data_IF_483363822642
#
_entry.id   IF_483363822642
#
_cell.length_a   1.000
_cell.length_b   1.000
_cell.length_c   1.000
_cell.angle_alpha   90.00
_cell.angle_beta   90.00
_cell.angle_gamma   90.00
#
_symmetry.space_group_name_H-M   'P 1'
#
loop_
_entity.id
_entity.type
_entity.pdbx_description
1 polymer ?
#
# COMPACT_ATOMS: atom_id res chain seq x y z
N UNK A 1 4.49 1.88 -9.42
CA UNK A 1 5.55 2.06 -10.63
C UNK A 1 5.06 3.11 -11.39
N UNK A 2 6.05 4.30 -11.69
CA UNK A 2 5.90 5.40 -12.40
C UNK A 2 5.67 5.44 -13.47
N UNK A 3 4.89 6.19 -14.26
CA UNK A 3 5.21 6.32 -15.80
C UNK A 3 6.56 6.34 -16.85
N UNK A 4 6.63 5.81 -17.21
CA UNK A 4 8.10 5.38 -18.11
C UNK A 4 8.17 7.04 -18.57
N UNK A 5 9.28 7.22 -18.13
CA UNK A 5 9.79 8.78 -18.88
C UNK A 5 10.52 8.42 -19.85
N UNK A 6 10.41 8.86 -20.78
CA UNK A 6 10.84 9.05 -22.29
C UNK A 6 11.93 10.23 -22.77
N UNK A 7 13.42 9.84 -22.89
CA UNK A 7 14.51 11.02 -23.40
C UNK A 7 14.79 10.50 -24.15
N UNK A 8 14.83 11.30 -25.23
CA UNK A 8 15.39 10.85 -26.63
C UNK A 8 14.60 9.85 -27.69
N UNK A 9 13.61 9.56 -27.28
CA UNK A 9 12.84 8.05 -27.86
C UNK A 9 13.63 6.85 -27.30
N UNK A 10 13.54 6.71 -25.95
CA UNK A 10 13.96 5.55 -25.06
C UNK A 10 13.24 5.66 -23.77
N UNK A 11 12.56 5.01 -23.75
CA UNK A 11 12.33 4.60 -21.74
C UNK A 11 13.46 5.12 -20.91
N UNK A 12 13.45 5.64 -20.22
CA UNK A 12 14.77 5.78 -19.10
C UNK A 12 13.81 5.71 -17.88
N UNK A 13 14.42 4.69 -16.87
CA UNK A 13 14.18 4.47 -15.34
C UNK A 13 12.94 3.71 -14.98
N UNK A 14 12.23 2.78 -16.16
CA UNK A 14 11.15 2.04 -15.95
C UNK A 14 11.91 0.47 -15.40
N UNK A 15 11.49 -0.11 -14.33
CA UNK A 15 11.67 -1.44 -14.05
C UNK A 15 11.26 -2.09 -14.11
N UNK A 16 11.33 -3.71 -14.82
CA UNK A 16 10.31 -4.23 -15.30
C UNK A 16 9.27 -4.66 -14.72
N UNK A 17 8.21 -4.84 -15.24
CA UNK A 17 6.64 -5.36 -14.51
C UNK A 17 7.62 -6.70 -13.87
N UNK A 18 8.10 -7.39 -14.82
CA UNK A 18 8.66 -8.73 -13.94
C UNK A 18 9.06 -9.13 -12.48
N UNK A 19 9.70 -7.83 -12.37
CA UNK A 19 10.45 -7.46 -11.03
C UNK A 19 9.52 -8.00 -9.62
N UNK A 20 8.23 -7.21 -9.58
CA UNK A 20 7.16 -7.63 -8.97
C UNK A 20 6.24 -8.80 -9.05
N UNK A 21 5.97 -9.08 -10.52
CA UNK A 21 5.49 -10.12 -10.97
C UNK A 21 5.84 -11.26 -9.75
N UNK A 22 4.58 -12.42 -9.49
CA UNK A 22 4.34 -13.25 -8.77
C UNK A 22 4.66 -14.63 -9.35
N UNK A 23 4.62 -14.62 -10.77
CA UNK A 23 4.46 -15.74 -11.71
C UNK A 23 6.32 -15.24 -12.24
N UNK A 24 6.68 -14.23 -12.02
CA UNK A 24 8.68 -14.26 -12.20
C UNK A 24 9.22 -14.93 -11.38
N UNK A 25 10.11 -15.54 -11.93
CA UNK A 25 11.82 -16.43 -11.67
C UNK A 25 12.25 -15.82 -11.84
N UNK A 26 13.27 -14.99 -10.88
CA UNK A 26 14.38 -14.34 -11.19
C UNK A 26 15.84 -14.58 -10.74
N UNK A 27 16.54 -15.13 -11.44
CA UNK A 27 18.07 -15.92 -10.67
C UNK A 27 18.83 -14.52 -11.01
N UNK A 28 19.81 -14.35 -10.15
CA UNK A 28 20.21 -13.46 -9.92
C UNK A 28 21.56 -13.79 -10.34
N UNK A 29 23.26 -13.45 -10.84
CA UNK A 29 24.53 -13.87 -10.49
C UNK A 29 25.12 -13.25 -9.91
N UNK A 30 26.60 -13.19 -9.63
CA UNK A 30 27.25 -12.09 -8.99
C UNK A 30 27.51 -11.24 -9.64
N UNK A 31 27.75 -11.08 -10.66
CA UNK A 31 27.49 -9.60 -11.02
C UNK A 31 26.11 -9.18 -10.85
N UNK A 32 25.87 -7.40 -11.35
CA UNK A 32 24.81 -6.96 -10.87
C UNK A 32 24.54 -7.09 -12.53
N UNK A 33 25.19 -7.39 -13.51
CA UNK A 33 24.39 -7.71 -15.19
C UNK A 33 23.70 -8.84 -15.35
N UNK A 34 24.50 -9.94 -14.68
CA UNK A 34 23.95 -11.09 -14.73
C UNK A 34 22.37 -11.72 -13.80
N UNK A 35 21.17 -11.12 -14.88
CA UNK A 35 19.84 -11.30 -14.42
C UNK A 35 19.14 -12.01 -15.30
N UNK A 36 18.66 -13.44 -14.72
CA UNK A 36 17.84 -14.23 -16.13
C UNK A 36 16.36 -14.34 -15.47
N UNK A 37 15.30 -13.55 -15.96
CA UNK A 37 13.78 -13.57 -15.27
C UNK A 37 13.10 -14.34 -16.50
N UNK A 38 12.42 -15.51 -15.53
CA UNK A 38 11.89 -16.44 -16.43
C UNK A 38 10.16 -16.59 -16.38
N UNK A 39 9.13 -16.55 -17.44
CA UNK A 39 7.87 -15.98 -16.82
C UNK A 39 7.29 -17.54 -16.64
N UNK A 40 6.39 -17.44 -15.56
CA UNK A 40 5.77 -19.42 -15.37
C UNK A 40 4.14 -18.98 -15.56
N UNK A 41 3.75 -18.24 -15.62
CA UNK A 41 2.29 -18.09 -16.39
C UNK A 41 2.45 -18.58 -17.72
N UNK A 42 3.24 -18.59 -18.24
CA UNK A 42 2.90 -19.73 -19.31
C UNK A 42 3.39 -20.96 -19.72
N UNK A 43 2.75 -21.80 -20.59
CA UNK A 43 3.70 -23.17 -20.61
C UNK A 43 3.86 -23.14 -22.60
N UNK A 44 4.87 -23.62 -22.68
CA UNK A 44 6.51 -23.57 -21.87
C UNK A 44 6.80 -22.46 -21.30
N UNK A 45 7.65 -22.51 -20.24
CA UNK A 45 8.26 -21.63 -19.39
C UNK A 45 9.05 -20.70 -19.97
N UNK A 46 8.87 -19.45 -20.82
CA UNK A 46 10.05 -18.67 -21.38
C UNK A 46 10.87 -17.44 -20.59
N UNK A 47 11.97 -17.93 -21.18
CA UNK A 47 13.04 -16.75 -20.65
C UNK A 47 12.43 -15.08 -21.36
N UNK A 48 12.33 -14.02 -20.21
CA UNK A 48 11.75 -13.27 -21.08
C UNK A 48 13.01 -12.36 -21.47
N UNK A 49 13.37 -12.07 -22.90
CA UNK A 49 14.10 -11.28 -23.13
C UNK A 49 14.67 -9.99 -23.21
N UNK A 50 13.51 -9.16 -22.75
CA UNK A 50 13.74 -7.64 -22.39
C UNK A 50 12.73 -7.24 -21.26
N UNK A 51 13.01 -5.59 -21.37
CA UNK A 51 12.12 -5.34 -19.47
C UNK A 51 11.08 -4.91 -20.58
N UNK A 52 10.05 -5.68 -20.01
CA UNK A 52 8.50 -5.92 -20.09
C UNK A 52 7.69 -4.62 -19.17
N UNK A 53 7.53 -3.41 -20.17
CA UNK A 53 6.34 -2.02 -19.62
C UNK A 53 4.52 -2.62 -19.41
N UNK A 54 4.08 -4.21 -19.77
CA UNK A 54 2.63 -4.50 -19.98
C UNK A 54 2.73 -5.47 -20.13
N UNK A 55 2.02 -6.52 -19.20
CA UNK A 55 1.98 -7.77 -19.54
C UNK A 55 0.13 -8.06 -18.66
N UNK A 56 0.22 -9.03 -20.03
CA UNK A 56 -1.83 -9.80 -19.29
C UNK A 56 -1.84 -9.91 -18.51
N UNK A 57 -0.83 -11.17 -18.05
CA UNK A 57 -0.84 -11.87 -16.86
C UNK A 57 -0.10 -11.12 -15.87
N UNK A 58 0.03 -10.06 -15.64
CA UNK A 58 0.69 -9.15 -14.90
C UNK A 58 0.43 -9.98 -13.48
N UNK A 59 0.10 -10.09 -12.16
CA UNK A 59 -0.17 -9.91 -11.15
C UNK A 59 0.72 -9.72 -9.73
N UNK A 60 0.53 -8.75 -9.07
CA UNK A 60 1.39 -8.34 -7.96
C UNK A 60 1.90 -8.68 -6.48
N UNK A 61 3.20 -9.22 -6.65
CA UNK A 61 4.00 -9.70 -5.39
C UNK A 61 3.10 -9.26 -4.24
N UNK A 62 3.21 -7.91 -4.03
CA UNK A 62 3.29 -7.15 -3.38
C UNK A 62 1.71 -6.97 -2.40
N UNK A 63 0.74 -7.41 -3.39
CA UNK A 63 -0.45 -7.24 -2.93
C UNK A 63 -0.64 -8.50 -1.93
N UNK A 64 -1.28 -7.77 -0.99
CA UNK A 64 -1.48 -9.14 -0.48
C UNK A 64 -3.27 -9.89 -0.69
N UNK A 65 -3.19 -11.17 -0.67
CA UNK A 65 -4.71 -11.70 -0.21
C UNK A 65 -5.51 -11.54 0.91
N UNK A 66 -6.57 -11.64 0.28
CA UNK A 66 -7.98 -11.23 1.32
C UNK A 66 -7.06 -11.81 2.75
N UNK A 67 -7.38 -12.88 2.78
CA UNK A 67 -6.62 -13.66 4.14
C UNK A 67 -5.48 -12.97 4.83
N UNK A 68 -5.08 -12.87 4.14
CA UNK A 68 -3.48 -11.96 4.81
C UNK A 68 -4.01 -10.69 5.07
N UNK A 69 -4.80 -9.77 4.41
CA UNK A 69 -5.32 -8.70 5.07
C UNK A 69 -5.92 -8.81 6.63
N UNK A 70 -6.73 -9.58 6.52
CA UNK A 70 -7.94 -10.25 7.68
C UNK A 70 -6.91 -10.56 8.62
N UNK A 71 -5.88 -11.52 8.40
CA UNK A 71 -4.95 -11.65 9.58
C UNK A 71 -3.91 -10.51 10.31
N UNK A 72 -3.91 -9.85 9.48
CA UNK A 72 -3.30 -8.38 10.14
C UNK A 72 -4.31 -7.71 10.51
N UNK A 73 -5.37 -7.61 10.15
CA UNK A 73 -6.61 -6.22 10.46
C UNK A 73 -6.57 -5.86 11.89
N UNK A 74 -6.34 -5.42 12.56
CA UNK A 74 -6.73 -4.56 13.78
C UNK A 74 -8.62 -4.50 14.10
N UNK A 75 -9.06 -5.74 14.78
CA UNK A 75 -10.46 -5.88 14.93
C UNK A 75 -10.92 -4.50 16.21
N UNK A 76 -11.01 -3.58 15.34
CA UNK A 76 -11.71 -2.07 16.28
C UNK A 76 -13.33 -2.71 17.25
N UNK A 77 -13.08 -3.26 18.32
CA UNK A 77 -14.43 -3.09 18.68
C UNK A 77 -15.30 -2.08 18.87
N UNK A 78 -16.88 -1.62 18.51
CA UNK A 78 -17.10 -0.29 19.03
C UNK A 78 -17.71 -0.66 20.47
N UNK A 79 -16.97 -0.73 21.42
CA UNK A 79 -17.27 -0.41 22.92
C UNK A 79 -17.67 1.02 22.83
N UNK A 80 -18.54 1.17 23.99
CA UNK A 80 -18.92 2.01 24.26
C UNK A 80 -17.71 3.27 24.41
N UNK A 81 -17.92 4.29 23.51
CA UNK A 81 -16.77 5.22 23.67
C UNK A 81 -16.29 5.96 24.50
N UNK A 82 -15.34 5.77 25.27
CA UNK A 82 -14.61 6.41 26.58
C UNK A 82 -14.84 7.89 25.75
N UNK A 83 -15.96 8.74 26.61
CA UNK A 83 -15.72 10.13 26.25
C UNK A 83 -14.61 11.17 25.70
N UNK A 84 -14.79 11.55 24.61
CA UNK A 84 -13.50 12.43 24.10
C UNK A 84 -13.40 13.44 24.70
N UNK A 85 -11.86 13.56 25.07
CA UNK A 85 -12.23 15.14 26.04
C UNK A 85 -11.25 14.86 26.89
N UNK A 86 -9.79 16.15 27.18
CA UNK A 86 -9.15 15.99 28.44
C UNK A 86 -10.24 16.25 29.86
N UNK A 87 -9.69 15.52 30.59
CA UNK A 87 -10.13 15.26 31.88
C UNK A 87 -9.52 16.70 32.32
N UNK A 88 -10.37 17.81 32.38
CA UNK A 88 -10.10 18.99 33.15
C UNK A 88 -9.71 18.51 34.77
N UNK A 89 -8.61 18.36 35.33
CA UNK A 89 -8.37 18.30 36.74
C UNK A 89 -9.19 19.37 37.73
N UNK A 90 -9.45 18.90 38.63
CA UNK A 90 -9.62 20.29 39.41
C UNK A 90 -8.39 20.71 40.47
N UNK A 91 -7.72 21.71 39.21
CA UNK A 91 -6.37 22.36 39.63
C UNK A 91 -6.50 23.29 39.71
N UNK A 92 -7.38 24.79 40.40
CA UNK A 92 -6.72 26.08 40.38
C UNK A 92 -7.03 26.62 38.82
N UNK A 93 -8.25 27.32 38.60
CA UNK A 93 -8.46 28.68 38.41
C UNK A 93 -9.56 28.76 37.21
N UNK A 94 -10.45 29.09 37.77
CA UNK A 94 -11.69 30.26 37.37
C UNK A 94 -11.70 30.54 36.08
N UNK A 95 -11.86 30.28 35.37
CA UNK A 95 -12.36 30.86 33.88
C UNK A 95 -13.33 29.49 32.80
N UNK A 96 -14.87 29.62 32.81
CA UNK A 96 -15.71 29.68 31.50
C UNK A 96 -16.90 29.19 32.43
N UNK A 97 -17.92 30.56 32.81
CA UNK A 97 -18.90 30.20 33.17
C UNK A 97 -19.71 30.04 31.33
N UNK A 98 -20.36 29.11 30.65
CA UNK A 98 -21.18 28.65 29.74
C UNK A 98 -22.92 29.00 30.04
N UNK A 99 -23.04 30.46 29.83
CA UNK A 99 -24.17 30.68 30.16
C UNK A 99 -24.74 29.89 29.09
N UNK A 100 -26.05 28.78 29.33
CA UNK A 100 -27.53 28.34 28.57
C UNK A 100 -28.35 29.37 29.02
N UNK A 101 -28.96 30.55 28.46
CA UNK A 101 -30.24 30.68 28.91
C UNK A 101 -31.21 29.61 28.34
N UNK A 102 -31.65 29.25 29.12
CA UNK A 102 -33.18 28.35 28.72
C UNK A 102 -34.55 29.59 29.05
N UNK A 103 -34.64 30.07 28.12
CA UNK A 103 -35.51 30.56 27.91
C UNK A 103 -37.18 29.61 27.45
N UNK A 104 -37.82 28.73 28.36
CA UNK A 104 -38.81 28.02 27.84
C UNK A 104 -40.22 28.70 28.98
N UNK A 105 -40.68 29.80 28.95
CA UNK A 105 -41.66 30.01 29.62
C UNK A 105 -42.91 30.27 28.37
N UNK A 106 -43.75 29.25 28.64
CA UNK A 106 -45.34 29.56 28.71
C UNK A 106 -46.07 29.89 26.91
#
# INVERSE_FOLDING_TARGET
MGKAYIKGGTPVGSDSLCRTCTNAHIMTGYRESEMVTMCNAIHPNIVVPFLIYECSSYYDKNKPSWKQMEDLAITVTPGPLKPVGFKVGVGFNEAAITRTETDNDD
#
